data_IF_748819896416
#
_entry.id   IF_748819896416
#
_cell.length_a   1.000
_cell.length_b   1.000
_cell.length_c   1.000
_cell.angle_alpha   90.00
_cell.angle_beta   90.00
_cell.angle_gamma   90.00
#
_symmetry.space_group_name_H-M   'P 1'
#
loop_
_entity.id
_entity.type
_entity.pdbx_description
1 polymer ?
#
# COMPACT_ATOMS: atom_id res chain seq x y z
N UNK A 1 -17.36 6.21 -14.87
CA UNK A 1 -17.23 7.73 -14.41
C UNK A 1 -17.10 8.06 -13.12
N UNK A 2 -16.27 8.61 -12.10
CA UNK A 2 -15.99 8.77 -11.04
C UNK A 2 -17.12 10.40 -10.79
N UNK A 3 -18.23 10.36 -9.56
CA UNK A 3 -19.01 11.28 -9.63
C UNK A 3 -17.85 12.16 -9.09
N UNK A 4 -17.38 13.77 -9.19
CA UNK A 4 -16.53 14.42 -8.67
C UNK A 4 -16.91 15.21 -7.29
N UNK A 5 -18.05 14.79 -6.97
CA UNK A 5 -18.37 15.33 -5.74
C UNK A 5 -18.20 14.00 -4.60
N UNK A 6 -18.36 12.57 -5.18
CA UNK A 6 -17.93 11.93 -4.25
C UNK A 6 -16.77 12.23 -3.50
N UNK A 7 -16.76 11.41 -2.22
CA UNK A 7 -15.76 11.76 -1.36
C UNK A 7 -14.57 9.92 -1.57
N UNK A 8 -13.34 10.47 -2.07
CA UNK A 8 -12.92 9.53 -2.12
C UNK A 8 -12.60 8.49 -1.80
N UNK A 9 -12.29 6.66 -1.91
CA UNK A 9 -12.04 5.78 -1.27
C UNK A 9 -10.84 6.42 -0.52
N UNK A 10 -10.62 5.99 0.71
CA UNK A 10 -9.24 5.72 1.61
C UNK A 10 -8.68 4.61 1.80
N UNK A 11 -7.51 4.46 1.31
CA UNK A 11 -6.83 2.95 1.39
C UNK A 11 -5.27 3.41 2.32
N UNK A 12 -5.23 2.88 3.46
CA UNK A 12 -4.20 2.96 4.36
C UNK A 12 -2.81 1.06 4.13
N UNK A 13 -1.76 1.45 3.44
CA UNK A 13 -0.89 0.26 3.92
C UNK A 13 -0.25 0.63 4.56
N UNK A 14 -0.13 -0.61 5.32
CA UNK A 14 0.84 -0.86 6.79
C UNK A 14 1.96 -1.34 6.37
N UNK A 15 3.07 -1.28 7.03
CA UNK A 15 4.34 -2.20 7.16
C UNK A 15 4.76 -1.63 8.33
N UNK A 16 5.62 -2.74 9.25
CA UNK A 16 6.06 -2.39 10.35
C UNK A 16 7.36 -1.07 10.52
N UNK A 17 8.50 -0.87 9.38
CA UNK A 17 9.02 0.40 9.00
C UNK A 17 8.77 1.53 8.05
N UNK A 18 7.25 1.49 7.77
CA UNK A 18 7.22 2.43 6.90
C UNK A 18 7.72 3.21 6.10
N UNK A 19 9.17 2.65 5.87
CA UNK A 19 9.90 2.84 4.44
C UNK A 19 10.23 2.50 3.41
N UNK A 20 9.47 1.40 2.99
CA UNK A 20 9.50 0.68 1.62
C UNK A 20 8.43 0.28 1.02
N UNK A 21 8.01 -0.92 1.44
CA UNK A 21 6.59 -1.56 0.81
C UNK A 21 5.51 -0.74 1.10
N UNK A 22 5.27 -0.23 1.99
CA UNK A 22 3.95 0.97 2.38
C UNK A 22 3.73 2.21 1.51
N UNK A 23 5.38 2.89 1.66
CA UNK A 23 5.58 3.88 0.88
C UNK A 23 5.58 3.59 -0.78
N UNK A 24 5.46 2.26 -1.24
CA UNK A 24 5.49 2.44 -2.87
C UNK A 24 4.13 2.18 -3.44
N UNK A 25 3.37 1.72 -2.02
CA UNK A 25 1.89 0.79 -2.16
C UNK A 25 1.61 2.45 -2.48
N UNK A 26 1.85 3.28 -1.37
CA UNK A 26 1.06 4.38 -1.48
C UNK A 26 1.24 5.63 -2.65
N UNK A 27 2.72 5.68 -2.93
CA UNK A 27 2.81 6.20 -4.11
C UNK A 27 2.32 5.79 -5.42
N UNK A 28 2.23 4.06 -5.77
CA UNK A 28 1.42 3.80 -6.65
C UNK A 28 -0.27 3.91 -7.18
N UNK A 29 -0.87 4.00 -5.67
CA UNK A 29 -2.70 4.26 -5.54
C UNK A 29 -2.47 5.52 -5.57
N UNK A 30 -1.92 6.28 -5.26
CA UNK A 30 -2.31 7.79 -5.69
C UNK A 30 -1.85 8.26 -6.94
N UNK A 31 -1.35 7.55 -7.75
CA UNK A 31 -0.82 7.45 -9.29
C UNK A 31 -1.84 7.18 -10.19
N UNK A 32 -2.02 5.72 -10.02
CA UNK A 32 -3.30 4.85 -10.56
C UNK A 32 -4.74 5.67 -10.40
N UNK A 33 -4.79 5.49 -9.06
CA UNK A 33 -5.94 5.55 -8.25
C UNK A 33 -7.09 7.20 -8.70
N UNK A 34 -5.77 8.12 -8.26
CA UNK A 34 -6.05 9.19 -7.82
C UNK A 34 -7.19 9.92 -8.43
N UNK A 35 -7.02 9.65 -10.35
CA UNK A 35 -8.33 9.85 -10.98
C UNK A 35 -9.49 8.97 -11.10
N UNK A 36 -9.53 7.72 -10.23
CA UNK A 36 -10.65 6.67 -10.20
C UNK A 36 -11.10 7.03 -8.70
N UNK A 37 -10.90 8.03 -7.87
CA UNK A 37 -11.54 8.00 -6.71
C UNK A 37 -11.18 7.25 -5.48
N UNK A 38 -10.29 7.21 -5.76
CA UNK A 38 -9.06 6.78 -4.44
C UNK A 38 -7.74 7.83 -3.84
N UNK A 39 -7.46 7.61 -2.22
CA UNK A 39 -6.68 8.35 -1.80
C UNK A 39 -5.45 7.47 -1.05
N UNK A 40 -4.71 7.32 -1.14
CA UNK A 40 -3.74 6.62 0.00
C UNK A 40 -2.87 7.06 0.57
N UNK A 41 -2.78 6.25 1.96
CA UNK A 41 -1.64 6.44 2.67
C UNK A 41 -1.01 5.71 3.29
N UNK A 42 0.22 5.67 4.06
CA UNK A 42 0.79 4.80 4.22
C UNK A 42 1.32 5.03 5.80
N UNK A 43 1.25 3.52 6.93
CA UNK A 43 2.13 4.09 7.80
C UNK A 43 3.00 2.92 8.43
N UNK A 44 3.36 2.90 9.66
CA UNK A 44 4.09 1.68 10.76
C UNK A 44 3.90 1.63 12.00
N UNK A 45 4.14 0.39 12.45
CA UNK A 45 3.91 0.22 13.94
C UNK A 45 5.35 0.70 14.39
N UNK A 46 6.08 0.66 13.36
CA UNK A 46 7.18 0.78 14.01
C UNK A 46 8.23 1.75 12.97
N UNK A 47 7.72 2.95 12.66
CA UNK A 47 8.54 3.87 11.65
C UNK A 47 9.68 3.92 11.77
N UNK A 48 10.52 3.72 10.96
CA UNK A 48 12.05 4.23 10.75
C UNK A 48 12.22 5.69 10.82
N UNK A 49 11.39 6.75 10.28
CA UNK A 49 11.21 8.09 10.30
C UNK A 49 11.83 8.61 8.91
N UNK A 50 12.34 7.50 7.95
CA UNK A 50 13.13 8.14 6.72
C UNK A 50 12.80 7.36 5.97
N UNK A 51 11.95 7.62 4.30
CA UNK A 51 12.16 6.51 3.68
C UNK A 51 13.42 6.15 3.00
N UNK A 52 13.58 4.93 2.89
CA UNK A 52 14.60 4.31 2.07
C UNK A 52 15.17 4.54 0.71
N UNK A 53 16.44 5.07 0.79
CA UNK A 53 16.71 6.34 -0.34
C UNK A 53 16.21 5.12 -1.70
N UNK A 54 16.72 3.76 -1.57
CA UNK A 54 16.41 2.76 -2.68
C UNK A 54 14.80 3.04 -3.61
N UNK A 55 14.18 3.51 -2.46
CA UNK A 55 12.44 3.71 -2.91
C UNK A 55 12.07 5.22 -3.33
N UNK A 56 12.95 6.08 -2.86
CA UNK A 56 12.99 7.11 -3.41
C UNK A 56 13.69 7.44 -4.39
N UNK A 57 15.02 6.60 -4.63
CA UNK A 57 15.51 6.87 -6.20
C UNK A 57 14.45 5.93 -6.97
N UNK A 58 13.66 5.02 -6.70
CA UNK A 58 13.08 4.26 -7.66
C UNK A 58 11.86 4.82 -8.39
N UNK A 59 11.21 5.81 -7.36
CA UNK A 59 10.12 6.34 -7.28
C UNK A 59 10.39 7.98 -7.96
N UNK A 60 11.77 8.46 -7.81
CA UNK A 60 11.88 9.60 -8.18
C UNK A 60 12.26 9.35 -9.85
N UNK A 61 12.98 8.39 -10.19
CA UNK A 61 13.69 8.03 -11.87
C UNK A 61 12.72 7.37 -12.75
N UNK A 62 11.51 7.50 -11.72
CA UNK A 62 9.93 6.51 -12.78
C UNK A 62 8.88 8.38 -12.82
N UNK A 63 8.89 9.18 -11.96
CA UNK A 63 8.27 10.48 -12.43
C UNK A 63 7.60 10.72 -11.13
N UNK A 64 7.37 9.66 -10.71
CA UNK A 64 6.55 10.15 -9.10
C UNK A 64 6.86 11.38 -8.46
N UNK A 65 5.80 11.79 -7.59
CA UNK A 65 5.72 12.93 -6.48
C UNK A 65 6.58 12.09 -5.42
N UNK A 66 7.08 12.44 -4.59
CA UNK A 66 8.10 12.44 -3.56
C UNK A 66 8.02 12.96 -2.51
N UNK A 67 7.95 14.63 -2.34
CA UNK A 67 7.38 15.69 -1.39
C UNK A 67 7.16 15.31 -0.58
N UNK A 68 5.81 14.16 -0.98
CA UNK A 68 4.72 14.62 0.77
C UNK A 68 5.44 13.14 1.37
N UNK A 69 5.83 12.38 0.83
CA UNK A 69 6.14 10.44 1.01
C UNK A 69 7.16 10.97 2.55
N UNK A 70 6.72 10.04 3.84
CA UNK A 70 7.04 10.20 4.50
C UNK A 70 6.50 9.03 5.36
N UNK A 71 8.15 8.68 6.67
CA UNK A 71 8.16 7.66 7.66
C UNK A 71 6.94 8.00 8.55
N UNK A 72 6.07 7.25 9.06
CA UNK A 72 4.96 7.77 10.57
C UNK A 72 4.56 6.71 10.60
N UNK A 73 4.53 7.04 11.99
CA UNK A 73 3.48 6.15 12.77
C UNK A 73 2.12 5.87 12.59
N UNK A 74 1.33 4.79 12.35
CA UNK A 74 0.19 3.99 12.28
C UNK A 74 -0.92 4.74 13.37
N UNK A 75 -0.74 5.25 14.12
CA UNK A 75 -1.21 6.19 15.19
C UNK A 75 -1.89 7.20 14.76
N UNK A 76 -1.19 8.06 13.87
CA UNK A 76 -1.53 9.18 13.65
C UNK A 76 -2.85 9.28 12.92
N UNK A 77 -3.45 7.55 12.00
CA UNK A 77 -4.57 7.67 11.87
C UNK A 77 -6.01 6.54 12.21
N UNK A 78 -5.05 6.76 13.98
CA UNK A 78 -6.27 6.35 14.61
C UNK A 78 -6.81 7.70 15.49
N UNK A 79 -6.62 8.82 15.37
CA UNK A 79 -6.70 9.95 16.10
C UNK A 79 -8.00 10.36 15.43
N UNK A 80 -8.51 11.63 16.70
CA UNK A 80 -9.37 12.13 16.03
C UNK A 80 -9.23 13.24 15.02
N UNK A 81 -10.07 13.28 14.57
CA UNK A 81 -9.66 13.89 12.75
C UNK A 81 -9.15 13.74 11.57
N UNK A 82 -8.43 12.54 11.89
CA UNK A 82 -7.86 11.65 10.53
C UNK A 82 -8.75 11.29 10.02
N UNK A 83 -8.00 10.74 8.32
CA UNK A 83 -9.03 10.66 7.40
C UNK A 83 -10.21 9.21 7.84
N UNK A 84 -11.30 9.25 7.24
CA UNK A 84 -11.98 7.97 7.63
C UNK A 84 -11.19 6.96 6.03
N UNK A 85 -11.16 5.97 6.77
CA UNK A 85 -10.28 4.41 6.31
C UNK A 85 -11.00 3.65 5.81
N UNK A 86 -11.57 3.58 4.47
CA UNK A 86 -12.29 2.68 3.73
C UNK A 86 -11.42 0.96 4.01
N UNK A 87 -10.32 0.74 3.66
CA UNK A 87 -9.69 0.07 3.61
C UNK A 87 -7.88 -0.11 4.16
N UNK A 88 -7.83 -1.37 4.93
CA UNK A 88 -6.51 -1.22 5.51
C UNK A 88 -5.71 -2.68 4.80
N UNK A 89 -4.55 -2.36 4.27
CA UNK A 89 -3.69 -3.55 3.34
C UNK A 89 -2.51 -3.47 4.50
N UNK A 90 -2.03 -4.30 5.05
CA UNK A 90 -1.26 -4.96 5.37
C UNK A 90 0.11 -5.49 4.35
N UNK A 91 1.28 -4.85 4.00
CA UNK A 91 1.88 -5.30 3.04
C UNK A 91 3.46 -6.00 3.33
N UNK A 92 3.28 -6.19 4.75
CA UNK A 92 4.37 -7.07 5.67
C UNK A 92 4.03 -7.80 6.09
N UNK A 93 4.37 -9.45 6.68
CA UNK A 93 3.75 -10.60 7.49
C UNK A 93 4.33 -10.09 8.93
N UNK A 94 4.88 -9.60 9.53
CA UNK A 94 5.38 -8.64 11.13
C UNK A 94 4.28 -7.69 11.03
N UNK A 95 4.03 -6.70 10.42
CA UNK A 95 2.37 -6.12 10.45
C UNK A 95 1.22 -6.86 10.33
N UNK A 96 1.25 -7.81 9.82
CA UNK A 96 0.02 -8.47 9.87
C UNK A 96 -0.29 -9.46 11.33
N UNK A 97 0.37 -9.71 12.37
CA UNK A 97 1.02 -10.05 13.07
C UNK A 97 0.75 -9.26 14.10
N UNK A 98 1.01 -8.12 14.50
CA UNK A 98 0.47 -7.05 15.43
C UNK A 98 -0.77 -6.78 15.85
N UNK A 99 -0.96 -6.59 16.93
CA UNK A 99 -2.10 -5.54 17.31
C UNK A 99 -2.00 -4.29 16.70
N UNK A 100 -3.23 -4.10 15.82
CA UNK A 100 -3.34 -2.89 15.14
C UNK A 100 -4.48 -1.92 16.34
N UNK A 101 -4.25 -0.58 16.22
CA UNK A 101 -5.30 0.05 16.49
C UNK A 101 -6.61 0.28 15.97
N UNK A 102 -7.68 0.88 16.99
CA UNK A 102 -9.18 0.61 16.20
C UNK A 102 -9.15 1.60 14.98
N UNK A 103 -9.38 1.31 13.58
CA UNK A 103 -9.60 2.71 12.73
C UNK A 103 -10.81 2.92 12.90
N UNK A 104 -10.93 4.29 12.76
CA UNK A 104 -12.39 5.03 12.55
C UNK A 104 -12.89 4.68 11.44
N UNK A 105 -14.25 3.99 11.20
CA UNK A 105 -14.69 3.57 9.91
C UNK A 105 -15.15 2.01 10.13
N UNK A 106 -14.17 1.54 10.77
CA UNK A 106 -14.13 -0.16 10.59
C UNK A 106 -14.44 -0.45 8.69
N UNK A 107 -12.77 0.00 8.41
CA UNK A 107 -12.36 -0.29 6.76
C UNK A 107 -12.60 -1.95 6.88
N UNK A 108 -12.58 -2.33 5.59
CA UNK A 108 -12.00 -3.62 5.38
C UNK A 108 -10.73 -3.83 5.24
N UNK A 109 -9.87 -5.07 5.49
CA UNK A 109 -9.02 -5.33 6.07
C UNK A 109 -8.19 -6.42 4.97
N UNK A 110 -7.30 -6.51 4.32
CA UNK A 110 -6.55 -7.28 3.81
C UNK A 110 -4.80 -7.53 3.85
N UNK A 111 -4.48 -8.64 3.94
CA UNK A 111 -2.89 -8.91 3.65
C UNK A 111 -2.40 -9.59 2.32
N UNK A 112 -1.54 -8.06 2.06
CA UNK A 112 -0.88 -8.42 0.54
C UNK A 112 0.18 -8.36 0.78
N UNK A 113 1.32 -9.12 1.65
CA UNK A 113 2.41 -9.32 2.22
C UNK A 113 3.34 -9.69 0.62
N UNK A 114 4.99 -9.29 0.64
CA UNK A 114 5.65 -9.17 -0.15
C UNK A 114 7.02 -9.75 0.43
N UNK A 115 7.91 -9.78 -0.08
CA UNK A 115 9.17 -9.85 0.70
C UNK A 115 10.13 -8.73 0.81
N UNK A 116 10.19 -8.35 2.05
CA UNK A 116 10.92 -6.84 2.12
C UNK A 116 12.14 -6.79 1.22
N UNK A 117 12.02 -5.73 0.58
CA UNK A 117 13.17 -5.42 -0.70
C UNK A 117 14.55 -4.63 -0.05
N UNK A 118 14.53 -4.32 1.20
CA UNK A 118 15.42 -3.18 2.40
C UNK A 118 16.31 -4.40 2.63
N UNK A 119 16.02 -5.93 2.75
CA UNK A 119 16.43 -6.70 3.62
C UNK A 119 17.29 -7.57 1.95
N UNK A 120 17.27 -6.95 1.07
CA UNK A 120 18.33 -7.81 -0.23
C UNK A 120 19.54 -6.69 0.24
N UNK A 121 20.21 -7.50 0.20
CA UNK A 121 22.11 -7.85 0.29
C UNK A 121 22.65 -7.82 -1.45
N UNK A 122 23.79 -7.47 -1.29
CA UNK A 122 24.75 -7.46 -2.30
C UNK A 122 25.37 -6.31 -3.33
N UNK A 123 24.93 -6.24 -4.23
CA UNK A 123 25.27 -4.40 -5.11
C UNK A 123 24.40 -3.20 -4.69
N UNK A 124 24.55 -2.13 -5.19
CA UNK A 124 23.37 -1.60 -5.58
C UNK A 124 22.51 -2.16 -6.79
N UNK A 125 22.92 -2.67 -7.76
CA UNK A 125 22.17 -3.09 -8.59
C UNK A 125 21.55 -4.54 -8.13
N UNK A 126 21.99 -4.77 -7.20
CA UNK A 126 20.83 -6.33 -6.59
C UNK A 126 19.93 -5.92 -5.57
N UNK A 127 19.96 -4.36 -4.93
CA UNK A 127 19.16 -3.35 -4.06
C UNK A 127 18.39 -3.26 -4.79
N UNK A 128 18.62 -2.93 -6.00
CA UNK A 128 17.47 -1.60 -6.89
C UNK A 128 16.66 -2.71 -7.87
N UNK A 129 17.00 -4.02 -8.33
CA UNK A 129 16.13 -5.09 -8.87
C UNK A 129 15.07 -5.84 -7.58
N UNK A 130 15.89 -5.93 -6.47
CA UNK A 130 15.16 -5.90 -5.11
C UNK A 130 13.86 -5.10 -5.24
N UNK A 131 14.10 -3.93 -5.24
CA UNK A 131 12.98 -2.73 -4.75
C UNK A 131 11.91 -2.72 -6.35
N UNK A 132 12.82 -2.88 -7.31
CA UNK A 132 11.83 -2.97 -8.93
C UNK A 132 10.79 -4.07 -8.70
N UNK A 133 11.45 -5.52 -8.09
CA UNK A 133 10.88 -6.49 -8.11
C UNK A 133 9.25 -6.30 -7.27
N UNK A 134 9.31 -5.57 -6.01
CA UNK A 134 8.71 -5.66 -5.38
C UNK A 134 7.66 -4.25 -5.61
N UNK A 135 8.39 -3.29 -6.71
CA UNK A 135 7.11 -2.09 -7.31
C UNK A 135 6.38 -3.56 -7.91
N UNK A 136 6.92 -4.30 -8.97
CA UNK A 136 5.92 -4.90 -10.02
C UNK A 136 4.61 -5.49 -9.01
N UNK A 137 5.13 -6.30 -8.24
CA UNK A 137 3.91 -7.08 -7.49
C UNK A 137 2.99 -5.69 -6.70
N UNK A 138 3.64 -4.78 -6.21
CA UNK A 138 2.65 -4.08 -5.48
C UNK A 138 1.47 -3.58 -6.83
N UNK A 139 2.20 -2.75 -7.81
CA UNK A 139 1.64 -2.31 -8.98
C UNK A 139 0.60 -3.44 -9.73
N UNK A 140 0.72 -4.52 -9.77
CA UNK A 140 -0.46 -5.35 -10.20
C UNK A 140 -1.22 -5.60 -9.13
N UNK A 141 -1.53 -5.62 -7.93
CA UNK A 141 -2.50 -5.71 -7.07
C UNK A 141 -2.89 -4.38 -6.89
N UNK A 142 -2.15 -3.44 -6.98
CA UNK A 142 -3.05 -2.27 -6.97
C UNK A 142 -3.64 -1.95 -8.40
N UNK A 143 -2.91 -2.30 -9.47
CA UNK A 143 -4.09 -2.43 -10.86
C UNK A 143 -5.27 -2.93 -10.50
N UNK A 144 -5.02 -4.16 -9.89
CA UNK A 144 -6.49 -5.26 -9.85
C UNK A 144 -8.04 -4.47 -8.57
N UNK A 145 -6.77 -3.87 -7.98
CA UNK A 145 -7.54 -3.21 -7.01
C UNK A 145 -8.62 -2.47 -7.48
N UNK A 146 -7.98 -1.20 -7.95
CA UNK A 146 -8.36 -0.32 -8.67
C UNK A 146 -9.48 -0.26 -9.45
N UNK A 147 -9.41 -1.29 -10.20
CA UNK A 147 -9.96 -1.98 -11.20
C UNK A 147 -11.51 -2.24 -11.10
N UNK A 148 -11.41 -3.10 -9.57
CA UNK A 148 -12.61 -3.29 -9.08
C UNK A 148 -14.03 -2.53 -9.08
N UNK A 149 -15.00 -2.86 -9.23
CA UNK A 149 -16.05 -2.28 -9.27
C UNK A 149 -16.92 -1.95 -7.80
N UNK A 150 -16.17 -1.07 -7.16
CA UNK A 150 -16.19 -1.73 -5.45
C UNK A 150 -17.85 -1.06 -4.88
N UNK A 151 -18.12 -0.32 -5.91
CA UNK A 151 -19.59 0.22 -5.05
C UNK A 151 -20.47 -0.76 -5.56
N UNK A 152 -20.24 -1.25 -6.54
CA UNK A 152 -21.76 -2.60 -6.97
C UNK A 152 -21.37 -3.86 -5.89
N UNK A 153 -19.85 -3.93 -5.52
CA UNK A 153 -19.86 -5.41 -5.08
C UNK A 153 -20.66 -5.47 -3.10
N UNK A 154 -20.94 -6.37 -3.07
CA UNK A 154 -21.28 -6.81 -1.34
C UNK A 154 -20.10 -6.84 -0.94
N UNK A 155 -19.75 -6.50 0.25
CA UNK A 155 -19.23 -6.58 1.40
C UNK A 155 -18.07 -7.93 1.68
N UNK A 156 -19.17 -8.83 1.54
CA UNK A 156 -18.79 -10.57 1.36
C UNK A 156 -17.84 -10.61 -0.09
N UNK A 157 -18.52 -10.52 -1.22
CA UNK A 157 -17.87 -10.61 -1.82
C UNK A 157 -16.28 -9.80 -2.28
N UNK A 158 -16.66 -8.30 -2.02
CA UNK A 158 -15.60 -7.69 -2.23
C UNK A 158 -14.60 -7.79 -1.35
N UNK A 159 -14.73 -8.58 -0.38
CA UNK A 159 -13.81 -8.98 1.04
C UNK A 159 -12.66 -10.41 0.05
N UNK A 160 -13.68 -11.54 -0.46
CA UNK A 160 -13.29 -12.45 -1.24
C UNK A 160 -12.26 -11.91 -2.57
N UNK A 161 -12.53 -10.70 -3.22
CA UNK A 161 -11.63 -10.05 -3.84
C UNK A 161 -10.73 -9.47 -3.47
N UNK A 162 -10.74 -8.82 -2.31
CA UNK A 162 -9.37 -8.42 -1.88
C UNK A 162 -8.52 -9.30 -1.16
N UNK A 163 -9.06 -10.32 -1.02
CA UNK A 163 -8.21 -11.80 -0.34
C UNK A 163 -7.80 -12.52 -1.69
N UNK A 164 -8.52 -12.46 -2.82
CA UNK A 164 -7.80 -13.14 -4.01
C UNK A 164 -6.33 -12.35 -4.92
N UNK A 165 -6.84 -11.02 -4.63
CA UNK A 165 -5.37 -10.32 -4.89
C UNK A 165 -4.40 -10.31 -4.15
N UNK A 166 -4.38 -10.13 -2.62
CA UNK A 166 -3.21 -10.62 -1.65
C UNK A 166 -2.42 -12.16 -2.65
N UNK A 167 -3.41 -12.78 -2.96
CA UNK A 167 -2.54 -14.02 -3.43
C UNK A 167 -1.94 -14.22 -5.21
N UNK A 168 -2.52 -13.68 -5.32
CA UNK A 168 -2.51 -13.45 -7.11
C UNK A 168 -0.88 -13.51 -7.44
N UNK A 169 -0.77 -12.38 -6.97
CA UNK A 169 0.65 -12.27 -7.67
C UNK A 169 1.96 -13.37 -7.53
N UNK A 170 1.86 -13.78 -6.47
CA UNK A 170 2.78 -14.65 -5.67
C UNK A 170 2.61 -16.32 -7.07
N UNK A 171 1.34 -16.31 -7.58
CA UNK A 171 0.51 -17.57 -8.47
C UNK A 171 1.06 -17.19 -9.72
N UNK A 172 1.85 -15.89 -9.84
CA UNK A 172 2.10 -15.15 -11.16
C UNK A 172 3.73 -15.20 -11.40
N UNK A 173 4.10 -15.52 -10.55
CA UNK A 173 5.58 -15.55 -10.33
C UNK A 173 6.33 -17.26 -11.24
N UNK A 174 6.62 -17.01 -12.64
CA UNK A 174 7.27 -18.11 -13.43
C UNK A 174 8.32 -18.65 -12.70
N UNK A 175 8.36 -19.85 -12.26
CA UNK A 175 10.52 -19.74 -11.44
C UNK A 175 11.21 -18.94 -11.90
#
# INVERSE_FOLDING_TARGET
MTDPTAAPFNVLFLCTGNSARSILAEAILNRIGGGMGFRAYSAGSHPKGEVHAAAFRLLSSMGYPTADLRSKPWDEFARPGAPRLDFVFTVCDSAAGEVCPIWPGQPMTAHWGIPDPAAATGSETDISLAFAEAFRVLNTRIGLFASLPIASLKRASLQRRLDEIGRSADTAQPG
#
